data_IF_943503718996
#
_entry.id   IF_943503718996
#
_cell.length_a   1.000
_cell.length_b   1.000
_cell.length_c   1.000
_cell.angle_alpha   90.00
_cell.angle_beta   90.00
_cell.angle_gamma   90.00
#
_symmetry.space_group_name_H-M   'P 1'
#
loop_
_entity.id
_entity.type
_entity.pdbx_description
1 polymer ?
#
# COMPACT_ATOMS: atom_id res chain seq x y z
N UNK A 1 -49.40 -4.35 -24.53
CA UNK A 1 -48.39 -3.83 -25.63
C UNK A 1 -48.10 -2.51 -25.58
N UNK A 2 -47.28 -1.99 -25.24
CA UNK A 2 -47.27 0.23 -25.18
C UNK A 2 -47.47 0.57 -26.47
N UNK A 3 -48.71 0.91 -26.73
CA UNK A 3 -48.48 1.98 -27.75
C UNK A 3 -48.05 3.08 -27.79
N UNK A 4 -46.33 3.15 -28.40
CA UNK A 4 -45.72 4.07 -28.33
C UNK A 4 -46.04 5.27 -29.49
N UNK A 5 -46.52 6.51 -29.34
CA UNK A 5 -46.75 7.42 -30.16
C UNK A 5 -45.03 8.18 -31.03
N UNK A 6 -46.06 8.43 -32.33
CA UNK A 6 -44.73 8.71 -33.61
C UNK A 6 -43.87 9.95 -32.74
N UNK A 7 -44.15 10.55 -32.60
CA UNK A 7 -43.61 11.93 -31.35
C UNK A 7 -42.69 10.95 -30.52
N UNK A 8 -43.29 10.44 -29.82
CA UNK A 8 -42.04 9.58 -28.72
C UNK A 8 -41.71 8.52 -29.21
N UNK A 9 -41.23 7.83 -30.07
CA UNK A 9 -40.64 6.79 -30.83
C UNK A 9 -39.59 7.03 -30.93
N UNK A 10 -38.90 8.46 -30.90
CA UNK A 10 -37.38 8.86 -31.18
C UNK A 10 -36.93 8.49 -29.13
N UNK A 11 -37.74 9.39 -28.67
CA UNK A 11 -37.38 9.06 -27.25
C UNK A 11 -37.14 7.56 -26.76
N UNK A 12 -37.70 6.73 -27.16
CA UNK A 12 -37.81 5.23 -26.77
C UNK A 12 -36.84 4.56 -27.44
N UNK A 13 -36.56 4.60 -28.69
CA UNK A 13 -35.12 4.27 -29.08
C UNK A 13 -34.16 4.48 -28.75
N UNK A 14 -33.99 5.74 -28.24
CA UNK A 14 -32.65 6.30 -27.64
C UNK A 14 -32.57 5.89 -25.83
N UNK A 15 -34.26 5.82 -25.45
CA UNK A 15 -33.88 4.90 -23.70
C UNK A 15 -33.54 3.44 -24.09
N UNK A 16 -34.13 2.90 -25.17
CA UNK A 16 -33.50 1.91 -25.47
C UNK A 16 -31.95 1.06 -25.52
N UNK A 17 -31.52 2.30 -26.42
CA UNK A 17 -30.19 2.21 -26.83
C UNK A 17 -29.41 2.42 -25.91
N UNK A 18 -29.88 3.81 -24.66
CA UNK A 18 -28.94 3.70 -24.04
C UNK A 18 -28.58 2.97 -22.96
N UNK A 19 -29.73 2.28 -22.72
CA UNK A 19 -30.04 1.10 -21.56
C UNK A 19 -28.96 -0.24 -22.17
N UNK A 20 -29.42 -0.46 -23.22
CA UNK A 20 -28.46 -1.99 -24.00
C UNK A 20 -26.96 -1.15 -23.78
N UNK A 21 -26.74 -0.09 -23.97
CA UNK A 21 -24.92 0.12 -24.11
C UNK A 21 -24.51 0.08 -22.62
N UNK A 22 -25.51 0.65 -21.55
CA UNK A 22 -25.07 0.79 -20.47
C UNK A 22 -25.32 -0.71 -20.04
N UNK A 23 -26.19 -1.62 -20.49
CA UNK A 23 -25.84 -2.94 -19.75
C UNK A 23 -24.63 -3.32 -20.43
N UNK A 24 -24.20 -3.56 -21.66
CA UNK A 24 -23.00 -4.08 -21.84
C UNK A 24 -21.48 -3.33 -21.16
N UNK A 25 -21.62 -2.13 -21.17
CA UNK A 25 -20.58 -1.25 -20.49
C UNK A 25 -20.37 -2.20 -19.05
N UNK A 26 -21.87 -2.16 -18.77
CA UNK A 26 -21.54 -2.73 -16.79
C UNK A 26 -21.34 -4.16 -16.91
N UNK A 27 -21.65 -5.04 -18.00
CA UNK A 27 -20.96 -6.29 -17.86
C UNK A 27 -19.84 -6.76 -18.42
N UNK A 28 -19.71 -5.56 -19.34
CA UNK A 28 -17.81 -5.87 -19.57
C UNK A 28 -17.02 -5.39 -18.87
N UNK A 29 -17.11 -4.47 -17.95
CA UNK A 29 -16.42 -3.55 -16.78
C UNK A 29 -16.55 -4.43 -15.19
N UNK A 30 -17.68 -5.61 -15.55
CA UNK A 30 -17.64 -6.25 -14.08
C UNK A 30 -16.58 -7.57 -14.46
N UNK A 31 -16.32 -8.04 -15.38
CA UNK A 31 -15.55 -9.16 -15.82
C UNK A 31 -14.29 -9.02 -15.09
N UNK A 32 -13.83 -10.08 -14.15
CA UNK A 32 -12.26 -9.80 -13.71
C UNK A 32 -11.39 -9.18 -14.77
N UNK A 33 -11.31 -10.11 -15.82
CA UNK A 33 -10.44 -9.74 -17.05
C UNK A 33 -10.02 -8.23 -17.29
N UNK A 34 -10.99 -7.35 -16.53
CA UNK A 34 -11.64 -6.17 -17.00
C UNK A 34 -10.75 -5.25 -15.92
N UNK A 35 -10.51 -5.85 -15.04
CA UNK A 35 -10.36 -5.02 -13.36
C UNK A 35 -9.35 -3.88 -13.94
N UNK A 36 -8.45 -4.40 -14.14
CA UNK A 36 -7.14 -3.26 -14.69
C UNK A 36 -7.64 -1.91 -15.01
N UNK A 37 -8.88 -2.30 -16.02
CA UNK A 37 -9.77 -0.76 -16.19
C UNK A 37 -10.64 0.50 -15.03
N UNK A 38 -10.39 -0.88 -13.87
CA UNK A 38 -11.23 -0.56 -13.02
C UNK A 38 -9.95 0.30 -12.61
N UNK A 39 -8.62 -0.30 -12.14
CA UNK A 39 -7.51 0.28 -11.36
C UNK A 39 -7.10 1.60 -11.44
N UNK A 40 -6.40 1.97 -10.22
CA UNK A 40 -6.29 3.48 -10.31
C UNK A 40 -4.86 3.68 -11.07
N UNK A 41 -4.13 2.75 -11.18
CA UNK A 41 -2.69 2.34 -11.36
C UNK A 41 -1.93 1.23 -11.68
N UNK A 42 -1.17 1.00 -12.06
CA UNK A 42 0.09 -0.27 -11.94
C UNK A 42 0.06 -1.11 -10.93
N UNK A 43 -0.30 -2.12 -10.59
CA UNK A 43 0.37 -2.52 -9.10
C UNK A 43 1.37 -2.40 -8.80
N UNK A 44 1.67 -2.67 -7.26
CA UNK A 44 2.95 -2.38 -6.76
C UNK A 44 3.87 -3.94 -7.35
N UNK A 45 4.93 -3.65 -6.99
CA UNK A 45 6.23 -4.64 -8.16
C UNK A 45 6.00 -5.70 -7.20
N UNK A 46 5.74 -7.30 -7.53
CA UNK A 46 5.43 -8.26 -6.56
C UNK A 46 3.96 -8.94 -6.24
N UNK A 47 2.84 -7.66 -6.72
CA UNK A 47 1.75 -7.64 -6.57
C UNK A 47 0.50 -7.49 -7.79
N UNK A 48 1.34 -8.12 -8.83
CA UNK A 48 1.06 -7.62 -10.17
C UNK A 48 -0.05 -8.61 -10.55
N UNK A 49 -0.42 -10.12 -9.87
CA UNK A 49 -1.16 -11.14 -9.75
C UNK A 49 -2.02 -11.08 -9.00
N UNK A 50 -2.11 -10.18 -8.07
CA UNK A 50 -3.06 -10.16 -6.94
C UNK A 50 -4.77 -9.65 -7.12
N UNK A 51 -5.83 -10.03 -7.04
CA UNK A 51 -7.12 -10.24 -7.13
C UNK A 51 -7.48 -8.82 -6.76
N UNK A 52 -8.51 -8.03 -7.16
CA UNK A 52 -8.51 -6.65 -6.09
C UNK A 52 -9.59 -7.00 -5.27
N UNK A 53 -10.07 -8.23 -4.09
CA UNK A 53 -10.64 -8.35 -3.47
C UNK A 53 -10.19 -8.98 -2.55
N UNK A 54 -8.59 -9.47 -2.93
CA UNK A 54 -7.53 -10.02 -1.70
C UNK A 54 -7.34 -8.52 -0.83
N UNK A 55 -7.54 -7.27 -1.44
CA UNK A 55 -7.01 -6.06 -0.64
C UNK A 55 -8.19 -5.62 -0.36
N UNK A 56 -9.14 -5.38 -1.16
CA UNK A 56 -10.36 -4.04 -0.96
C UNK A 56 -11.86 -5.23 -0.85
N UNK A 57 -11.80 -4.69 0.52
CA UNK A 57 -13.00 -5.51 1.49
C UNK A 57 -14.47 -4.75 0.81
N UNK A 58 -15.68 -5.30 0.62
CA UNK A 58 -16.83 -4.43 0.28
C UNK A 58 -17.07 -3.46 1.48
N UNK A 59 -17.75 -2.37 0.84
CA UNK A 59 -18.64 -1.18 1.87
C UNK A 59 -19.68 -1.82 2.60
N UNK A 60 -19.59 -1.06 3.66
CA UNK A 60 -20.77 -1.50 4.50
C UNK A 60 -22.41 -0.94 3.63
N UNK A 61 -22.81 -1.56 3.97
CA UNK A 61 -23.93 -1.08 2.90
C UNK A 61 -24.54 -1.41 1.60
N UNK A 62 -25.66 -0.88 1.10
CA UNK A 62 -26.08 -1.20 -0.35
C UNK A 62 -25.44 0.05 -0.78
N UNK A 63 -25.55 0.22 -2.15
CA UNK A 63 -25.24 1.34 -2.81
C UNK A 63 -26.02 2.23 -2.62
N UNK A 64 -26.98 2.24 -2.35
CA UNK A 64 -28.49 3.56 -2.05
C UNK A 64 -27.61 4.21 -0.78
N UNK A 65 -27.47 3.15 -0.18
CA UNK A 65 -27.88 3.79 1.44
C UNK A 65 -25.92 4.27 1.39
N UNK A 66 -25.01 3.56 0.71
CA UNK A 66 -23.56 4.25 0.51
C UNK A 66 -24.30 5.60 -0.14
N UNK A 67 -24.84 6.04 -0.96
CA UNK A 67 -25.21 7.51 -1.68
C UNK A 67 -25.66 8.47 -0.50
N UNK A 68 -26.90 7.37 -0.15
CA UNK A 68 -27.48 8.27 0.98
C UNK A 68 -27.04 9.31 1.88
N UNK A 69 -25.74 8.18 2.73
CA UNK A 69 -24.65 8.47 3.66
C UNK A 69 -23.62 9.55 2.92
N UNK A 70 -23.61 9.58 1.63
CA UNK A 70 -22.51 10.79 1.06
C UNK A 70 -23.51 11.90 1.22
N UNK A 71 -24.86 11.90 0.49
CA UNK A 71 -25.39 13.19 -0.13
C UNK A 71 -25.46 13.70 1.54
N UNK A 72 -25.77 13.00 2.87
CA UNK A 72 -26.05 13.48 4.24
C UNK A 72 -24.71 14.46 4.45
N UNK A 73 -23.80 13.17 4.22
CA UNK A 73 -22.40 14.10 4.43
C UNK A 73 -22.14 15.37 3.52
N UNK A 74 -22.49 15.49 2.59
CA UNK A 74 -22.16 17.29 1.98
C UNK A 74 -23.21 18.27 2.47
N UNK A 75 -24.12 17.53 2.63
CA UNK A 75 -25.30 18.72 3.25
C UNK A 75 -25.02 18.97 4.94
N UNK A 76 -24.04 18.72 5.31
CA UNK A 76 -23.75 18.90 6.89
C UNK A 76 -24.25 18.53 7.71
N UNK A 77 -25.08 17.36 7.44
CA UNK A 77 -26.23 16.28 8.40
C UNK A 77 -25.12 15.04 8.53
N UNK A 78 -24.40 14.31 8.28
CA UNK A 78 -23.25 13.40 8.69
C UNK A 78 -22.34 14.19 8.93
N UNK A 79 -21.44 13.69 9.90
CA UNK A 79 -19.61 13.97 10.21
C UNK A 79 -19.00 13.71 9.24
N UNK A 80 -18.58 12.48 8.52
CA UNK A 80 -18.13 12.40 8.08
C UNK A 80 -18.24 10.89 6.52
N UNK A 81 -18.16 11.32 5.61
CA UNK A 81 -18.18 10.24 4.59
C UNK A 81 -18.64 8.64 4.68
N UNK A 82 -19.14 7.67 3.67
CA UNK A 82 -19.09 6.58 3.66
C UNK A 82 -17.99 6.16 2.02
N UNK A 83 -17.64 5.48 2.86
CA UNK A 83 -16.51 4.55 1.47
C UNK A 83 -17.60 3.71 0.20
N UNK A 84 -17.59 3.97 -1.00
CA UNK A 84 -18.16 3.47 -2.05
C UNK A 84 -17.75 2.36 -2.55
N UNK A 85 -18.46 1.49 -2.97
CA UNK A 85 -18.18 0.42 -3.58
C UNK A 85 -17.60 -0.49 -2.42
N UNK A 86 -15.80 0.17 -2.20
CA UNK A 86 -15.22 -0.69 -1.24
C UNK A 86 -14.62 -0.08 -0.01
N UNK A 87 -13.90 -0.61 0.66
CA UNK A 87 -13.29 0.13 1.83
C UNK A 87 -12.00 1.06 1.40
N UNK A 88 -11.30 1.60 2.09
CA UNK A 88 -9.85 2.01 1.64
C UNK A 88 -9.28 1.02 2.59
N UNK A 89 -8.20 0.67 2.24
CA UNK A 89 -7.14 -0.64 2.22
C UNK A 89 -6.32 0.02 3.27
N UNK A 90 -6.56 -0.37 4.77
CA UNK A 90 -5.55 -0.29 6.04
C UNK A 90 -4.24 -1.45 6.12
N UNK A 91 -3.73 -1.16 7.34
CA UNK A 91 -2.50 -1.50 8.09
C UNK A 91 -2.78 -2.91 8.43
N UNK A 92 -4.21 -3.31 8.66
CA UNK A 92 -4.40 -4.82 9.06
C UNK A 92 -4.39 -5.43 7.58
N UNK A 93 -5.29 -4.83 6.76
CA UNK A 93 -5.43 -5.87 5.46
C UNK A 93 -3.97 -6.18 4.62
N UNK A 94 -2.56 -5.17 5.03
CA UNK A 94 -1.68 -5.71 4.88
C UNK A 94 -1.16 -6.86 5.65
N UNK A 95 -1.44 -6.69 6.63
CA UNK A 95 -0.80 -7.47 7.67
C UNK A 95 -1.43 -8.88 7.14
N UNK A 96 -2.82 -9.07 6.61
CA UNK A 96 -2.82 -10.37 6.66
C UNK A 96 -2.37 -11.20 5.68
N UNK A 97 -1.23 -11.00 4.99
CA UNK A 97 0.17 -11.32 4.30
C UNK A 97 0.83 -11.18 4.75
N UNK A 98 1.75 -10.07 5.40
CA UNK A 98 2.82 -9.39 5.49
C UNK A 98 3.23 -9.83 7.09
N UNK A 99 1.95 -10.06 7.78
CA UNK A 99 2.33 -10.07 9.56
C UNK A 99 3.98 -11.54 9.51
N UNK A 100 4.40 -10.79 10.72
CA UNK A 100 5.77 -11.61 10.75
C UNK A 100 6.15 -11.17 12.51
N UNK A 101 6.55 -12.09 13.07
CA UNK A 101 7.21 -12.40 14.14
C UNK A 101 8.73 -11.36 14.86
N UNK A 102 8.89 -11.22 13.42
CA UNK A 102 10.74 -10.46 13.58
C UNK A 102 10.99 -9.64 12.62
N UNK A 103 9.84 -8.92 12.32
CA UNK A 103 9.85 -7.13 11.70
C UNK A 103 10.95 -6.57 12.62
N UNK A 104 11.63 -5.86 11.90
CA UNK A 104 12.61 -5.37 12.64
C UNK A 104 11.96 -3.42 12.47
N UNK A 105 10.75 -3.47 11.96
CA UNK A 105 10.10 -2.33 12.05
C UNK A 105 8.28 -2.60 11.84
N UNK A 106 8.43 -3.25 12.80
CA UNK A 106 6.93 -3.72 13.45
C UNK A 106 5.91 -2.57 13.45
N UNK A 107 4.51 -2.10 13.01
CA UNK A 107 3.87 -0.92 13.52
C UNK A 107 3.57 -0.25 14.51
N UNK A 108 3.53 -1.36 15.45
CA UNK A 108 3.72 -0.99 17.15
C UNK A 108 5.06 -0.65 17.71
N UNK A 109 5.67 -0.25 16.97
CA UNK A 109 6.96 0.60 17.20
C UNK A 109 7.02 2.15 16.72
N UNK A 110 6.27 2.36 15.54
CA UNK A 110 5.76 3.57 15.41
C UNK A 110 4.76 4.28 16.52
N UNK A 111 3.93 3.17 16.72
CA UNK A 111 2.86 3.80 17.37
C UNK A 111 3.41 4.08 18.85
N UNK A 112 4.63 4.12 19.31
CA UNK A 112 4.90 3.92 20.83
C UNK A 112 4.86 5.86 21.45
N UNK A 113 4.24 5.86 22.17
CA UNK A 113 3.61 7.30 22.54
C UNK A 113 4.86 8.94 22.68
N UNK A 114 6.10 8.17 22.59
CA UNK A 114 7.34 9.08 22.41
C UNK A 114 7.50 9.66 20.90
N UNK A 115 7.19 9.15 19.97
CA UNK A 115 7.07 9.40 19.16
C UNK A 115 5.59 9.54 18.19
N UNK A 116 4.94 10.74 19.05
CA UNK A 116 3.80 10.99 18.82
C UNK A 116 3.68 12.53 17.84
N UNK A 117 4.70 13.03 18.26
CA UNK A 117 5.14 14.28 17.77
C UNK A 117 5.30 14.01 15.89
N UNK A 118 6.67 13.13 16.08
CA UNK A 118 6.56 12.75 14.68
C UNK A 118 6.07 11.84 14.23
N UNK A 119 5.06 11.61 14.18
CA UNK A 119 3.96 10.50 13.87
C UNK A 119 2.94 11.55 13.24
N UNK A 120 2.43 12.89 13.70
CA UNK A 120 1.65 13.82 13.44
C UNK A 120 2.45 14.43 12.10
N UNK A 121 3.77 14.58 12.20
CA UNK A 121 4.24 15.43 11.04
C UNK A 121 4.82 14.58 9.95
N UNK A 122 5.16 13.07 9.84
CA UNK A 122 5.58 11.91 8.85
C UNK A 122 4.68 11.13 8.54
N UNK A 123 3.75 11.37 9.18
CA UNK A 123 2.37 10.01 8.54
C UNK A 123 2.64 8.88 8.09
N UNK A 124 3.94 8.34 9.43
CA UNK A 124 4.66 7.00 9.07
C UNK A 124 4.00 5.55 9.40
N UNK A 125 2.60 6.40 10.32
CA UNK A 125 1.77 4.87 10.77
C UNK A 125 1.36 3.70 9.87
N UNK A 126 0.96 4.49 8.88
CA UNK A 126 0.68 3.79 7.38
C UNK A 126 1.44 2.74 6.53
N UNK A 127 1.04 1.51 6.46
CA UNK A 127 1.78 0.83 5.14
C UNK A 127 1.89 1.80 4.06
N UNK A 128 0.93 2.22 3.81
CA UNK A 128 0.88 3.02 2.64
C UNK A 128 1.77 4.24 2.69
N UNK A 129 2.35 4.99 3.59
CA UNK A 129 2.65 5.94 3.79
C UNK A 129 4.11 5.65 3.09
N UNK A 130 4.46 4.58 3.06
CA UNK A 130 6.03 4.42 2.51
C UNK A 130 5.34 3.40 1.11
N UNK A 131 4.71 2.20 1.14
CA UNK A 131 4.10 1.75 -0.36
C UNK A 131 2.74 2.05 -0.82
N UNK A 132 3.11 3.12 -1.42
CA UNK A 132 1.53 3.08 -1.91
C UNK A 132 1.15 1.83 -3.28
N UNK A 133 0.43 1.28 -3.02
CA UNK A 133 -0.21 0.91 -3.90
C UNK A 133 -0.96 1.21 -5.31
N UNK A 134 -0.94 0.78 -6.61
CA UNK A 134 -1.45 1.04 -7.52
C UNK A 134 -0.31 2.41 -7.99
N UNK A 135 0.96 2.36 -7.79
CA UNK A 135 1.97 3.33 -8.67
C UNK A 135 3.19 2.24 -9.34
N UNK A 136 3.05 1.08 -9.51
CA UNK A 136 4.00 0.54 -10.31
C UNK A 136 5.31 -0.04 -9.59
N UNK A 137 5.74 0.63 -8.48
CA UNK A 137 6.46 0.74 -7.50
C UNK A 137 6.83 0.54 -6.28
N UNK A 138 7.93 -0.43 -6.11
CA UNK A 138 7.65 -0.88 -4.28
C UNK A 138 7.73 0.12 -3.16
N UNK A 139 8.87 0.95 -3.35
CA UNK A 139 8.86 2.04 -2.05
C UNK A 139 8.34 3.38 -2.82
N UNK A 140 7.08 4.13 -2.50
CA UNK A 140 7.10 5.81 -3.18
C UNK A 140 7.31 6.86 -2.59
N UNK A 141 7.57 6.59 -1.00
CA UNK A 141 8.40 7.46 0.03
C UNK A 141 9.58 6.99 0.67
N UNK A 142 10.52 7.70 -0.25
CA UNK A 142 12.60 7.41 0.48
C UNK A 142 12.49 8.50 1.05
N UNK A 143 11.86 9.24 2.04
CA UNK A 143 12.11 10.50 2.86
C UNK A 143 13.13 9.55 3.92
N UNK A 144 14.42 10.24 4.33
CA UNK A 144 14.70 9.97 4.97
C UNK A 144 14.48 10.45 6.66
N UNK A 145 13.23 11.87 6.94
CA UNK A 145 12.75 12.27 7.94
C UNK A 145 12.19 11.55 9.00
N UNK A 146 12.10 10.24 8.62
CA UNK A 146 11.48 9.03 9.34
C UNK A 146 12.73 8.11 10.15
N UNK A 147 13.70 7.91 9.80
CA UNK A 147 14.73 7.30 10.82
C UNK A 147 15.35 8.77 11.45
N UNK A 148 15.15 9.89 11.38
CA UNK A 148 16.12 11.10 11.88
C UNK A 148 15.16 11.12 13.30
N UNK A 149 13.86 11.25 13.14
CA UNK A 149 12.64 11.05 13.78
C UNK A 149 12.86 9.87 15.13
N UNK A 150 13.58 9.00 15.04
CA UNK A 150 13.57 7.71 16.42
C UNK A 150 15.01 7.67 16.50
N UNK A 151 16.16 7.89 15.67
CA UNK A 151 17.38 6.88 15.71
C UNK A 151 18.57 8.40 15.81
N UNK A 152 17.87 9.34 16.05
CA UNK A 152 18.94 10.83 16.20
C UNK A 152 19.84 10.38 17.79
N UNK A 153 19.32 9.42 18.61
CA UNK A 153 20.12 9.59 19.72
C UNK A 153 20.89 7.69 19.70
N UNK A 154 21.25 7.84 18.24
CA UNK A 154 21.65 6.08 18.33
C UNK A 154 23.30 6.42 18.54
N UNK A 155 23.65 5.46 19.46
CA UNK A 155 25.01 5.51 19.85
C UNK A 155 25.84 4.36 20.36
N UNK A 156 26.17 3.53 19.61
CA UNK A 156 26.84 2.24 19.53
C UNK A 156 27.88 2.09 20.35
N UNK A 157 28.34 0.93 21.92
CA UNK A 157 29.58 0.97 22.34
C UNK A 157 30.87 0.36 21.75
N UNK A 158 30.50 -0.56 20.51
CA UNK A 158 31.31 -1.16 19.55
C UNK A 158 30.77 -1.01 18.51
N UNK A 159 30.84 0.17 17.73
CA UNK A 159 30.44 0.16 16.32
C UNK A 159 31.32 -0.79 15.37
N UNK A 160 30.70 -1.38 14.59
CA UNK A 160 31.46 -1.88 13.33
C UNK A 160 32.41 -1.47 12.60
N UNK A 161 31.15 -0.20 11.86
CA UNK A 161 32.25 0.89 11.00
C UNK A 161 33.12 1.58 10.99
N UNK A 162 34.28 1.87 10.36
CA UNK A 162 35.52 3.05 10.31
C UNK A 162 35.08 4.40 11.30
N UNK A 163 33.69 5.15 10.39
CA UNK A 163 33.11 6.17 11.08
C UNK A 163 32.11 5.57 11.51
N UNK A 164 31.80 6.39 13.04
CA UNK A 164 30.79 5.60 13.75
C UNK A 164 29.19 6.20 12.95
N UNK A 165 28.09 5.52 13.85
CA UNK A 165 26.84 5.81 13.05
C UNK A 165 26.33 7.05 13.97
N UNK A 166 27.16 7.54 15.36
CA UNK A 166 26.91 8.48 16.17
C UNK A 166 27.53 9.88 15.49
N UNK A 167 29.04 9.83 14.24
CA UNK A 167 29.14 10.70 13.36
C UNK A 167 28.63 10.82 11.97
N UNK A 168 28.18 9.71 11.54
CA UNK A 168 27.17 9.75 10.38
C UNK A 168 25.94 10.51 10.63
N UNK A 169 25.21 10.43 12.16
CA UNK A 169 23.86 10.84 12.31
C UNK A 169 24.31 12.27 12.65
N UNK A 170 25.64 13.00 12.81
CA UNK A 170 26.12 14.34 13.76
C UNK A 170 26.12 14.71 12.35
N UNK A 171 26.77 14.03 10.86
CA UNK A 171 27.01 14.75 9.76
C UNK A 171 25.60 14.97 8.96
N UNK A 172 24.53 14.45 9.35
CA UNK A 172 23.19 14.22 8.53
C UNK A 172 23.02 13.21 7.90
N UNK A 173 24.35 12.16 7.95
CA UNK A 173 23.93 11.51 6.42
C UNK A 173 22.77 10.29 6.56
N UNK A 174 21.95 10.40 6.92
CA UNK A 174 20.70 9.14 7.04
C UNK A 174 20.08 8.75 5.42
N UNK A 175 20.43 9.08 3.91
CA UNK A 175 20.58 8.62 3.36
C UNK A 175 20.95 7.19 3.44
N UNK A 176 22.31 7.32 3.94
CA UNK A 176 23.30 5.74 4.04
C UNK A 176 22.64 5.07 4.73
N UNK A 177 21.93 4.96 5.46
CA UNK A 177 21.18 3.87 7.00
C UNK A 177 20.88 2.60 5.86
N UNK A 178 20.59 2.84 4.50
CA UNK A 178 19.50 1.53 3.99
C UNK A 178 20.87 0.80 2.97
N UNK A 179 22.10 1.81 2.75
CA UNK A 179 23.21 0.64 2.19
C UNK A 179 24.09 -0.02 2.91
N UNK A 180 23.30 0.08 4.78
CA UNK A 180 23.80 -1.21 4.93
C UNK A 180 22.31 -1.89 5.91
N UNK A 181 21.51 -1.49 5.74
CA UNK A 181 20.16 -2.06 6.58
C UNK A 181 19.12 -2.14 5.60
N UNK A 182 19.15 -3.81 5.57
CA UNK A 182 17.48 -4.27 5.51
C UNK A 182 16.81 -3.36 6.53
N UNK A 183 15.65 -2.49 5.84
CA UNK A 183 14.65 -1.76 6.57
C UNK A 183 14.06 -3.22 7.75
N UNK A 184 13.33 -3.88 6.80
CA UNK A 184 12.74 -4.60 7.07
C UNK A 184 13.14 -6.14 7.53
N UNK A 185 14.17 -6.43 7.41
CA UNK A 185 15.05 -7.55 8.16
C UNK A 185 14.46 -9.06 7.03
N UNK A 186 14.09 -8.49 5.70
CA UNK A 186 13.29 -9.65 4.81
C UNK A 186 14.38 -10.67 4.13
N UNK A 187 15.80 -10.23 4.17
CA UNK A 187 16.47 -10.83 3.49
C UNK A 187 17.83 -11.61 4.34
N UNK A 188 18.05 -13.06 4.20
CA UNK A 188 19.28 -13.33 4.90
C UNK A 188 20.73 -12.43 4.68
N UNK A 189 21.19 -11.52 5.50
CA UNK A 189 21.67 -10.87 4.84
C UNK A 189 22.72 -10.37 5.85
N UNK A 190 23.89 -10.13 5.87
CA UNK A 190 25.01 -9.51 6.73
C UNK A 190 25.26 -7.89 6.68
N UNK A 191 24.91 -7.06 7.05
CA UNK A 191 25.21 -5.61 7.17
C UNK A 191 26.37 -5.62 7.25
N UNK A 192 26.99 -4.56 5.69
CA UNK A 192 28.22 -3.99 5.60
C UNK A 192 28.77 -3.63 7.32
N UNK A 193 30.24 -3.94 7.58
CA UNK A 193 30.98 -3.74 8.46
C UNK A 193 32.07 -2.48 8.27
N UNK A 194 31.71 -1.92 6.94
CA UNK A 194 32.62 -1.07 6.01
C UNK A 194 31.90 -0.05 5.29
N UNK A 195 31.95 1.49 5.44
CA UNK A 195 31.29 2.26 4.27
C UNK A 195 31.51 1.71 2.80
N UNK A 196 32.99 1.36 2.33
CA UNK A 196 32.98 0.88 1.26
C UNK A 196 32.56 -0.31 1.06
N UNK A 197 32.07 -1.28 1.60
CA UNK A 197 31.16 -2.18 1.00
C UNK A 197 30.10 -2.55 0.85
N UNK A 198 29.51 -1.58 1.26
CA UNK A 198 27.87 -0.86 1.41
C UNK A 198 27.06 -1.08 -0.06
N UNK A 199 25.87 -1.19 -0.37
CA UNK A 199 25.15 -1.33 -1.23
C UNK A 199 25.11 0.13 -1.79
N UNK A 200 25.50 0.32 -2.94
CA UNK A 200 25.17 1.87 -3.81
C UNK A 200 23.76 2.33 -3.22
N UNK A 201 23.51 3.42 -3.58
CA UNK A 201 22.74 4.12 -3.52
C UNK A 201 21.83 3.55 -4.69
N UNK A 202 22.52 4.30 -6.02
CA UNK A 202 21.67 3.53 -7.55
C UNK A 202 20.98 2.18 -7.31
N UNK A 203 21.66 1.01 -6.81
CA UNK A 203 21.10 -0.10 -7.06
C UNK A 203 19.97 -0.07 -5.88
N UNK A 204 20.09 0.73 -4.70
CA UNK A 204 18.94 1.12 -3.97
C UNK A 204 17.62 1.48 -3.93
N UNK A 205 17.68 2.38 -5.31
CA UNK A 205 16.91 3.19 -5.61
C UNK A 205 16.38 2.73 -6.82
N UNK A 206 16.83 1.58 -8.09
CA UNK A 206 16.60 1.07 -8.81
C UNK A 206 15.65 -0.08 -8.16
N UNK A 207 16.42 -0.98 -6.99
CA UNK A 207 15.23 -1.57 -6.10
C UNK A 207 13.83 -1.31 -5.89
N UNK A 208 13.90 0.15 -5.23
CA UNK A 208 12.92 0.55 -4.93
C UNK A 208 11.60 0.69 -5.95
N UNK A 209 12.40 1.23 -7.02
CA UNK A 209 11.87 1.13 -8.27
C UNK A 209 11.12 0.39 -9.15
N UNK A 210 11.15 -1.05 -8.00
CA UNK A 210 10.68 -2.39 -8.62
C UNK A 210 11.76 -3.17 -9.14
N UNK A 211 12.90 -2.80 -9.53
CA UNK A 211 14.21 -3.66 -9.78
C UNK A 211 14.80 -4.84 -9.15
N UNK A 212 15.34 -5.66 -9.60
CA UNK A 212 15.97 -6.48 -9.02
C UNK A 212 16.30 -6.11 -7.24
N UNK A 213 16.64 -7.14 -6.62
CA UNK A 213 16.99 -6.95 -4.87
C UNK A 213 18.77 -6.83 -4.88
N UNK A 214 19.28 -5.80 -4.36
CA UNK A 214 20.37 -6.03 -3.92
C UNK A 214 20.94 -6.74 -2.91
N UNK A 215 20.28 -7.01 -2.10
CA UNK A 215 20.20 -7.98 -1.12
C UNK A 215 20.76 -9.56 -1.42
N UNK A 216 20.80 -10.10 -0.70
CA UNK A 216 21.11 -11.85 -1.26
C UNK A 216 19.73 -12.25 -1.67
N UNK A 217 19.80 -12.59 -2.69
CA UNK A 217 18.48 -13.77 -3.11
C UNK A 217 18.06 -14.58 -2.20
N UNK A 218 17.98 -14.79 -1.30
CA UNK A 218 17.28 -15.25 -0.37
C UNK A 218 16.69 -14.92 0.74
N UNK A 219 15.70 -14.96 0.58
CA UNK A 219 14.50 -14.34 2.12
C UNK A 219 14.59 -15.34 3.00
N UNK A 220 14.55 -14.97 3.81
CA UNK A 220 14.38 -15.45 5.81
C UNK A 220 12.75 -15.60 5.37
N UNK A 221 12.34 -14.69 5.32
CA UNK A 221 10.43 -14.27 5.62
C UNK A 221 9.77 -14.12 4.24
N UNK A 222 8.98 -14.65 3.85
CA UNK A 222 8.56 -14.23 2.35
C UNK A 222 6.79 -13.87 3.04
N UNK A 223 6.14 -13.09 1.97
CA UNK A 223 4.25 -12.82 2.69
C UNK A 223 3.66 -14.16 2.06
N UNK A 224 2.42 -14.29 2.64
CA UNK A 224 1.54 -15.00 2.05
C UNK A 224 1.53 -15.29 0.91
N UNK A 225 0.72 -16.05 0.29
CA UNK A 225 0.37 -16.11 -1.38
C UNK A 225 -1.42 -15.58 -1.14
N UNK A 226 -1.78 -15.14 -1.89
CA UNK A 226 -2.69 -14.84 -2.32
C UNK A 226 -3.42 -16.26 -2.25
N UNK A 227 -3.25 -17.53 -2.49
CA UNK A 227 -4.44 -18.91 -2.80
C UNK A 227 -3.84 -19.08 -0.91
N UNK A 228 -2.80 -19.30 -0.20
CA UNK A 228 -2.44 -19.46 1.09
C UNK A 228 -3.27 -18.64 2.00
N UNK A 229 -3.51 -17.53 2.04
CA UNK A 229 -3.84 -16.40 2.47
C UNK A 229 -5.78 -16.57 2.10
N UNK A 230 -6.07 -16.57 1.32
CA UNK A 230 -7.95 -17.15 1.18
C UNK A 230 -8.37 -18.76 1.87
N UNK A 231 -6.82 -19.31 1.59
CA UNK A 231 -7.22 -20.47 2.67
C UNK A 231 -7.08 -20.14 4.06
N UNK A 232 -6.73 -19.14 4.75
CA UNK A 232 -6.50 -19.08 5.68
C UNK A 232 -7.92 -18.33 6.13
N UNK A 233 -8.54 -17.39 5.43
CA UNK A 233 -9.78 -17.05 5.54
C UNK A 233 -10.57 -17.40 5.49
N UNK A 234 -10.84 -18.42 5.31
CA UNK A 234 -11.92 -19.90 5.23
C UNK A 234 -11.93 -20.32 6.65
N UNK A 235 -10.66 -20.86 7.30
CA UNK A 235 -10.79 -21.36 8.58
C UNK A 235 -10.99 -20.32 9.84
N UNK A 236 -11.45 -19.02 9.18
CA UNK A 236 -11.67 -17.81 10.52
C UNK A 236 -12.92 -17.60 10.66
N UNK A 237 -13.57 -18.20 9.55
CA UNK A 237 -15.30 -17.98 9.58
C UNK A 237 -16.00 -19.14 9.87
#
# INVERSE_FOLDING_TARGET
MITISRKRRRQWIGFAVGLFITSICYVVLSLPINEQFLSKGPMNTGHEELSCESCHTPSRGNTFQQLQANIMFTVGLRKTEANFGSENVDNKKCLECHERANDRHPLHRFEEPRFAEARKELGVTYCESCHEEHNGVRVTQVNVGYCQSCHEDTELSNDPLEISHKDLIAEEQWTTCLQCHDFHGNHIYHAAESMADTIPMIALKEYFDGGESPYAGIKKFYALSEELWAQEQLKTK
#
